data_IF_823088513505
#
_entry.id   IF_823088513505
#
_cell.length_a   1.000
_cell.length_b   1.000
_cell.length_c   1.000
_cell.angle_alpha   90.00
_cell.angle_beta   90.00
_cell.angle_gamma   90.00
#
_symmetry.space_group_name_H-M   'P 1'
#
loop_
_entity.id
_entity.type
_entity.pdbx_description
1 polymer ?
#
# COMPACT_ATOMS: atom_id res chain seq x y z
N UNK A 1 -6.83 -15.67 40.37
CA UNK A 1 -6.89 -14.91 39.12
C UNK A 1 -6.61 -15.77 38.26
N UNK A 2 -6.70 -16.53 37.00
CA UNK A 2 -6.17 -16.71 36.24
C UNK A 2 -6.49 -16.15 34.86
N UNK A 3 -5.76 -15.43 34.05
CA UNK A 3 -5.68 -14.58 32.98
C UNK A 3 -6.15 -15.39 31.55
N UNK A 4 -6.77 -16.07 31.15
CA UNK A 4 -7.12 -16.82 30.12
C UNK A 4 -7.22 -15.63 28.85
N UNK A 5 -5.91 -15.70 27.77
CA UNK A 5 -6.03 -15.54 26.66
C UNK A 5 -5.43 -13.87 26.34
N UNK A 6 -4.23 -13.95 27.31
CA UNK A 6 -3.21 -12.60 27.39
C UNK A 6 -2.27 -12.88 26.10
N UNK A 7 -2.53 -12.47 24.57
CA UNK A 7 -1.58 -12.30 23.50
C UNK A 7 -2.39 -13.80 22.58
N UNK A 8 -1.49 -14.03 21.31
CA UNK A 8 -2.08 -14.49 20.30
C UNK A 8 -0.68 -15.03 19.56
N UNK A 9 -0.16 -16.17 19.82
CA UNK A 9 0.39 -17.55 18.80
C UNK A 9 1.13 -16.30 17.02
N UNK A 10 2.11 -16.53 16.82
CA UNK A 10 2.15 -16.23 15.23
C UNK A 10 1.74 -17.04 14.69
N UNK A 11 1.31 -16.73 13.40
CA UNK A 11 0.60 -17.70 12.31
C UNK A 11 1.58 -18.26 11.76
N UNK A 12 3.19 -17.46 11.78
CA UNK A 12 4.17 -18.15 10.91
C UNK A 12 5.02 -19.78 11.46
N UNK A 13 4.75 -21.20 10.56
CA UNK A 13 4.69 -22.14 11.37
C UNK A 13 6.05 -22.39 12.20
N UNK A 14 7.31 -21.57 11.79
CA UNK A 14 8.87 -21.80 12.09
C UNK A 14 8.91 -21.00 13.21
N UNK A 15 7.92 -19.82 13.84
CA UNK A 15 7.71 -19.35 15.25
C UNK A 15 6.90 -19.77 16.19
N UNK A 16 5.85 -19.72 15.93
CA UNK A 16 4.77 -19.61 16.55
C UNK A 16 5.29 -19.04 18.38
N UNK A 17 5.68 -18.04 18.36
CA UNK A 17 6.07 -17.34 19.83
C UNK A 17 4.70 -17.05 19.92
N UNK A 18 4.43 -17.25 21.54
CA UNK A 18 3.47 -16.77 22.20
C UNK A 18 3.77 -15.01 21.98
N UNK A 19 2.69 -13.84 21.68
CA UNK A 19 3.27 -12.20 21.47
C UNK A 19 1.78 -11.80 22.45
N UNK A 20 1.92 -10.95 23.11
CA UNK A 20 1.18 -10.12 24.05
C UNK A 20 0.66 -8.73 23.30
N UNK A 21 1.07 -8.68 21.89
CA UNK A 21 0.60 -7.53 20.86
C UNK A 21 0.48 -7.99 19.42
N UNK A 22 -0.24 -9.10 19.32
CA UNK A 22 -0.70 -9.85 18.07
C UNK A 22 -0.94 -8.81 17.21
N UNK A 23 -0.17 -8.74 15.73
CA UNK A 23 -0.51 -7.39 14.66
C UNK A 23 -0.91 -8.83 13.91
N UNK A 24 -2.15 -8.35 13.17
CA UNK A 24 -3.01 -8.12 11.92
C UNK A 24 -2.26 -8.01 10.57
N UNK A 25 -1.56 -8.89 9.95
CA UNK A 25 -1.39 -8.38 8.17
C UNK A 25 -2.60 -7.84 7.94
N UNK A 26 -2.53 -6.50 7.16
CA UNK A 26 -3.92 -5.94 6.74
C UNK A 26 -4.10 -6.64 4.95
N UNK A 27 -3.20 -7.51 4.47
CA UNK A 27 -3.04 -8.55 3.32
C UNK A 27 -3.89 -9.30 3.40
N UNK A 28 -3.61 -10.99 3.99
CA UNK A 28 -3.55 -12.23 4.57
C UNK A 28 -4.71 -12.20 5.84
N UNK A 29 -5.03 -10.58 6.50
CA UNK A 29 -5.50 -11.22 7.81
C UNK A 29 -5.01 -11.94 8.45
N UNK A 30 -3.84 -12.60 8.59
CA UNK A 30 -3.08 -13.45 9.65
C UNK A 30 -2.68 -12.42 10.74
N UNK A 31 -1.99 -13.61 11.96
CA UNK A 31 -1.60 -13.15 13.20
C UNK A 31 -0.22 -13.30 12.62
N UNK A 32 0.80 -12.23 13.01
CA UNK A 32 2.32 -12.68 13.69
C UNK A 32 2.69 -11.46 14.65
N UNK A 33 3.96 -11.98 15.13
CA UNK A 33 4.89 -11.15 16.10
C UNK A 33 5.38 -10.26 15.47
N UNK A 34 5.95 -8.99 15.95
CA UNK A 34 6.56 -7.86 15.22
C UNK A 34 8.16 -8.33 14.64
N UNK A 35 8.31 -9.46 14.87
CA UNK A 35 9.58 -10.06 13.64
C UNK A 35 8.94 -10.41 12.23
N UNK A 36 7.63 -11.27 12.37
CA UNK A 36 7.14 -11.78 11.43
C UNK A 36 5.63 -10.93 10.31
N UNK A 37 5.43 -10.17 10.78
CA UNK A 37 4.59 -9.38 10.37
C UNK A 37 4.69 -8.61 8.98
N UNK A 38 6.00 -8.49 8.75
CA UNK A 38 6.25 -7.87 7.24
C UNK A 38 5.79 -8.91 6.48
N UNK A 39 5.40 -8.49 5.30
CA UNK A 39 5.08 -9.65 4.04
C UNK A 39 5.88 -10.13 3.35
N UNK A 40 7.82 -10.18 3.25
CA UNK A 40 8.41 -11.12 3.16
C UNK A 40 8.30 -12.03 4.45
N UNK A 41 8.06 -11.76 5.42
CA UNK A 41 8.73 -12.35 6.70
C UNK A 41 7.96 -13.80 6.82
N UNK A 42 6.52 -13.79 6.21
CA UNK A 42 5.43 -14.81 6.39
C UNK A 42 4.88 -15.37 5.05
N UNK A 43 6.11 -15.03 4.22
CA UNK A 43 5.60 -15.22 2.75
C UNK A 43 3.99 -14.71 2.20
N UNK A 44 4.05 -13.58 2.60
CA UNK A 44 2.09 -13.57 2.08
C UNK A 44 1.68 -13.93 0.80
N UNK A 45 1.00 -14.70 0.71
CA UNK A 45 0.03 -14.73 -0.81
C UNK A 45 -0.63 -13.30 -1.64
N UNK A 46 -0.80 -12.75 -0.27
CA UNK A 46 -1.72 -11.15 -0.72
C UNK A 46 -1.27 -10.04 -1.03
N UNK A 47 0.45 -10.24 -0.60
CA UNK A 47 1.18 -9.00 -0.37
C UNK A 47 1.11 -8.38 -1.91
N UNK A 48 0.70 -9.16 -2.98
CA UNK A 48 0.75 -8.29 -3.93
C UNK A 48 -0.77 -7.01 -4.25
N UNK A 49 -1.67 -7.64 -3.20
CA UNK A 49 -2.82 -6.85 -3.13
C UNK A 49 -2.46 -5.06 -2.64
N UNK A 50 -1.36 -5.28 -2.09
CA UNK A 50 -0.59 -3.80 -1.46
C UNK A 50 0.53 -3.02 -1.86
N UNK A 51 1.01 -3.98 -2.86
CA UNK A 51 2.11 -3.59 -3.95
C UNK A 51 1.65 -2.20 -4.83
N UNK A 52 1.22 -1.55 -4.22
CA UNK A 52 0.57 0.08 -5.41
C UNK A 52 1.83 0.92 -5.84
N UNK A 53 2.50 0.81 -7.10
CA UNK A 53 3.06 1.34 -7.69
C UNK A 53 2.52 2.68 -7.96
N UNK A 54 3.06 3.54 -7.79
CA UNK A 54 2.51 5.14 -8.05
C UNK A 54 3.30 5.68 -9.15
N UNK A 55 2.64 5.77 -10.16
CA UNK A 55 3.29 6.08 -11.48
C UNK A 55 3.75 7.99 -11.46
N UNK A 56 4.54 8.19 -12.52
CA UNK A 56 4.84 9.73 -11.94
C UNK A 56 4.41 9.74 -13.54
N UNK A 57 3.74 11.47 -13.89
CA UNK A 57 3.58 12.13 -14.85
C UNK A 57 4.82 12.29 -15.39
N UNK A 58 5.02 12.09 -16.66
CA UNK A 58 6.40 12.56 -17.56
C UNK A 58 6.13 13.41 -18.12
N UNK A 59 5.16 14.86 -17.89
CA UNK A 59 5.51 16.06 -18.45
C UNK A 59 5.51 16.63 -17.15
N UNK A 60 5.48 16.44 -15.93
CA UNK A 60 5.37 17.35 -14.66
C UNK A 60 6.67 17.06 -13.61
N UNK A 61 6.76 15.53 -13.90
CA UNK A 61 7.31 14.81 -13.15
C UNK A 61 6.87 15.02 -11.50
N UNK A 62 5.66 14.38 -11.32
CA UNK A 62 5.08 14.55 -9.99
C UNK A 62 3.85 13.06 -10.02
N UNK A 63 4.04 12.75 -9.12
CA UNK A 63 3.52 11.30 -8.44
C UNK A 63 1.99 11.74 -8.62
N UNK A 64 1.45 11.02 -9.49
CA UNK A 64 -0.34 10.65 -9.78
C UNK A 64 -0.85 9.46 -8.83
N UNK A 65 -2.03 9.75 -8.01
CA UNK A 65 -2.20 8.71 -7.11
C UNK A 65 -3.27 7.86 -8.25
N UNK A 66 -3.01 6.91 -7.74
CA UNK A 66 -4.17 5.55 -8.55
C UNK A 66 -5.07 4.97 -7.81
N UNK A 67 -6.21 4.93 -8.02
CA UNK A 67 -6.93 3.82 -6.93
C UNK A 67 -7.04 2.90 -7.46
N UNK A 68 -7.65 1.79 -6.43
CA UNK A 68 -7.19 0.36 -6.74
C UNK A 68 -7.74 -0.03 -7.18
N UNK A 69 -7.43 -1.37 -8.27
CA UNK A 69 -8.24 -1.69 -9.49
C UNK A 69 -7.92 -0.37 -10.91
N UNK A 70 -7.82 0.78 -10.86
CA UNK A 70 -7.52 1.44 -11.77
C UNK A 70 -6.33 1.25 -12.62
N UNK A 71 -6.01 1.32 -13.90
CA UNK A 71 -5.08 1.61 -14.94
C UNK A 71 -4.21 2.39 -14.87
N UNK A 72 -2.64 2.34 -14.77
CA UNK A 72 -1.96 3.63 -14.12
C UNK A 72 -1.79 4.88 -15.10
N UNK A 73 -1.98 4.05 -16.46
CA UNK A 73 -1.90 5.05 -18.10
C UNK A 73 -3.36 5.80 -17.61
N UNK A 74 -4.61 5.26 -16.90
CA UNK A 74 -6.05 6.33 -17.65
C UNK A 74 -5.70 7.54 -16.22
N UNK A 75 -5.22 6.81 -15.05
CA UNK A 75 -5.11 8.10 -13.86
C UNK A 75 -4.25 9.01 -14.24
N UNK A 76 -2.87 8.84 -14.88
CA UNK A 76 -1.55 9.65 -15.40
C UNK A 76 -2.55 10.44 -16.66
N UNK A 77 -3.11 9.72 -17.42
CA UNK A 77 -4.06 10.90 -18.52
C UNK A 77 -5.11 11.65 -18.47
N UNK A 78 -5.76 11.12 -17.07
CA UNK A 78 -6.58 12.43 -16.50
C UNK A 78 -5.84 13.40 -15.92
N UNK A 79 -5.12 13.34 -15.31
CA UNK A 79 -3.91 14.16 -14.67
C UNK A 79 -3.79 15.32 -15.62
N UNK A 80 -3.03 14.19 -16.72
CA UNK A 80 -2.78 15.36 -17.73
C UNK A 80 -3.40 16.03 -18.37
N UNK A 81 -4.74 15.51 -18.56
CA UNK A 81 -5.94 17.04 -19.16
C UNK A 81 -6.38 17.54 -18.42
N UNK A 82 -6.66 17.39 -17.15
CA UNK A 82 -7.23 18.45 -15.75
C UNK A 82 -6.05 19.03 -14.93
N UNK A 83 -4.91 18.73 -14.80
CA UNK A 83 -4.49 18.82 -13.10
C UNK A 83 -2.93 19.37 -13.68
N UNK A 84 -2.40 18.82 -14.77
CA UNK A 84 -1.27 19.20 -15.40
C UNK A 84 -0.65 20.66 -15.39
N UNK A 85 0.49 20.63 -14.36
CA UNK A 85 0.61 22.36 -15.00
C UNK A 85 1.68 22.42 -15.75
N UNK A 86 2.46 21.59 -16.29
CA UNK A 86 3.19 21.60 -17.58
C UNK A 86 2.26 21.64 -18.90
N UNK A 87 1.52 21.17 -19.04
CA UNK A 87 -0.09 21.51 -20.18
C UNK A 87 0.31 22.65 -20.79
N UNK A 88 0.47 23.06 -21.66
CA UNK A 88 0.13 24.19 -22.18
C UNK A 88 -1.43 24.41 -22.21
N UNK A 89 -2.02 24.00 -22.28
CA UNK A 89 -3.80 24.20 -22.27
C UNK A 89 -3.85 24.78 -20.96
N UNK A 90 -3.16 24.40 -19.68
CA UNK A 90 -3.49 24.95 -18.10
C UNK A 90 -2.21 26.24 -18.42
N UNK A 91 -1.08 26.28 -19.02
CA UNK A 91 -0.48 27.29 -19.13
C UNK A 91 -1.26 28.71 -19.58
N UNK A 92 -2.04 28.77 -20.54
CA UNK A 92 -2.78 29.85 -20.98
C UNK A 92 -3.49 30.57 -20.03
N UNK A 93 -3.85 29.69 -18.97
CA UNK A 93 -4.91 30.20 -17.93
C UNK A 93 -4.33 30.73 -17.32
N UNK A 94 -2.66 30.86 -17.02
CA UNK A 94 -1.90 31.13 -15.94
C UNK A 94 -1.46 32.72 -16.15
N UNK A 95 -1.15 33.19 -17.40
CA UNK A 95 -0.83 34.55 -18.08
C UNK A 95 -2.04 35.28 -18.51
N UNK A 96 -3.34 35.14 -18.30
CA UNK A 96 -4.22 36.13 -18.08
C UNK A 96 -4.46 37.09 -16.65
#
# INVERSE_FOLDING_TARGET
MEFPDLGAHCSEPSCQRLDFLPLKCDACSGIFCADHVAYAQHHCGSAYQKDIQVPVCPLCNVPVPVARGEPPDRAVGEHIDRDCRSDPAQQKHLHQ
#
